data_IF_579193545634
#
_entry.id   IF_579193545634
#
_cell.length_a   1.000
_cell.length_b   1.000
_cell.length_c   1.000
_cell.angle_alpha   90.00
_cell.angle_beta   90.00
_cell.angle_gamma   90.00
#
_symmetry.space_group_name_H-M   'P 1'
#
loop_
_entity.id
_entity.type
_entity.pdbx_description
1 polymer ?
#
# COMPACT_ATOMS: atom_id res chain seq x y z
N UNK A 1 -18.02 9.97 -10.74
CA UNK A 1 -16.56 9.37 -11.16
C UNK A 1 -15.32 10.17 -9.76
N UNK A 2 -15.10 8.80 -9.21
CA UNK A 2 -13.80 8.64 -8.15
C UNK A 2 -12.41 9.05 -7.89
N UNK A 3 -11.90 9.80 -7.49
CA UNK A 3 -10.38 10.06 -7.80
C UNK A 3 -9.85 9.44 -6.50
N UNK A 4 -8.77 9.45 -6.88
CA UNK A 4 -7.89 9.15 -5.69
C UNK A 4 -7.11 11.36 -5.31
N UNK A 5 -6.79 11.46 -4.34
CA UNK A 5 -6.17 12.91 -3.99
C UNK A 5 -5.13 12.81 -2.73
N UNK A 6 -4.36 13.54 -3.16
CA UNK A 6 -3.29 13.88 -1.67
C UNK A 6 -3.84 15.49 -1.41
N UNK A 7 -3.94 15.76 -0.35
CA UNK A 7 -3.88 17.07 0.17
C UNK A 7 -2.68 17.58 0.03
N UNK A 8 -3.04 19.16 -0.17
CA UNK A 8 -1.50 19.90 0.29
C UNK A 8 -0.97 19.72 1.02
N UNK A 9 -1.43 19.94 2.55
CA UNK A 9 -1.38 20.18 3.76
C UNK A 9 -0.23 18.64 3.88
N UNK A 10 -0.34 17.76 2.98
CA UNK A 10 0.42 16.96 2.90
C UNK A 10 1.95 16.95 2.29
N UNK A 11 1.91 17.74 1.51
CA UNK A 11 2.94 17.72 0.39
C UNK A 11 3.75 18.98 1.59
N UNK A 12 3.29 19.73 2.60
CA UNK A 12 3.91 20.92 2.96
C UNK A 12 4.79 19.75 3.97
N UNK A 13 4.29 19.21 4.20
CA UNK A 13 5.31 17.90 5.67
C UNK A 13 5.79 17.44 4.94
N UNK A 14 5.73 16.90 3.28
CA UNK A 14 6.89 15.87 2.68
C UNK A 14 6.54 16.88 1.33
N UNK A 15 7.06 17.23 1.03
CA UNK A 15 7.23 18.55 -0.04
C UNK A 15 7.83 17.29 -1.41
N UNK A 16 8.39 16.19 -1.15
CA UNK A 16 8.52 15.36 -2.07
C UNK A 16 8.14 14.16 -1.94
N UNK A 17 6.76 13.96 -1.39
CA UNK A 17 6.09 12.98 -1.19
C UNK A 17 5.52 12.32 -2.86
N UNK A 18 5.12 11.26 -3.28
CA UNK A 18 4.87 10.47 -4.34
C UNK A 18 4.27 9.08 -4.23
N UNK A 19 3.11 9.37 -5.23
CA UNK A 19 2.74 7.79 -5.19
C UNK A 19 2.73 7.40 -6.77
N UNK A 20 3.13 6.06 -6.95
CA UNK A 20 2.89 5.37 -7.90
C UNK A 20 1.70 4.43 -7.90
N UNK A 21 0.53 4.83 -9.28
CA UNK A 21 -0.99 4.45 -9.35
C UNK A 21 -1.26 3.21 -10.35
N UNK A 22 -1.71 2.15 -9.88
CA UNK A 22 -2.09 1.11 -10.26
C UNK A 22 -3.58 0.76 -10.44
N UNK A 23 -4.64 1.35 -11.42
CA UNK A 23 -5.73 0.66 -11.75
C UNK A 23 -6.15 -0.27 -12.29
N UNK A 24 -6.75 -1.75 -11.53
CA UNK A 24 -7.07 -2.65 -12.19
C UNK A 24 -8.53 -3.25 -12.24
N UNK A 25 -9.73 -2.73 -13.58
CA UNK A 25 -10.66 -2.83 -13.42
C UNK A 25 -11.10 -4.47 -14.07
N UNK A 26 -11.75 -5.23 -13.27
CA UNK A 26 -11.97 -6.89 -13.51
C UNK A 26 -11.22 -8.03 -13.12
N UNK A 27 -11.02 -7.73 -12.47
CA UNK A 27 -9.89 -8.94 -11.69
C UNK A 27 -10.91 -9.91 -11.04
N UNK A 28 -10.58 -11.40 -11.65
CA UNK A 28 -11.22 -12.45 -11.22
C UNK A 28 -9.30 -12.51 -9.31
N UNK A 29 -10.29 -12.10 -8.18
CA UNK A 29 -9.54 -12.39 -7.23
C UNK A 29 -9.93 -13.86 -6.51
N UNK A 30 -11.26 -14.25 -7.47
CA UNK A 30 -11.57 -15.45 -6.48
C UNK A 30 -10.74 -16.96 -6.83
N UNK A 31 -9.91 -17.04 -7.92
CA UNK A 31 -9.41 -18.14 -8.59
C UNK A 31 -7.82 -18.07 -8.43
N UNK A 32 -7.23 -18.71 -7.61
CA UNK A 32 -5.43 -18.95 -7.40
C UNK A 32 -5.23 -18.29 -9.07
N UNK A 33 -4.05 -17.59 -9.09
CA UNK A 33 -3.05 -16.86 -9.95
C UNK A 33 -2.25 -18.27 -10.04
N UNK A 34 -1.90 -18.99 -10.97
CA UNK A 34 -0.92 -20.37 -11.28
C UNK A 34 0.16 -19.46 -11.44
N UNK A 35 0.75 -19.98 -10.53
CA UNK A 35 2.47 -19.49 -10.22
C UNK A 35 2.95 -18.55 -9.19
N UNK A 36 1.45 -17.70 -9.18
CA UNK A 36 2.26 -16.60 -8.21
C UNK A 36 2.62 -17.40 -6.77
N UNK A 37 1.89 -18.19 -6.02
CA UNK A 37 2.72 -18.93 -5.02
C UNK A 37 3.93 -19.09 -5.37
N UNK A 38 4.45 -20.09 -5.83
CA UNK A 38 5.86 -20.14 -6.44
C UNK A 38 6.98 -18.75 -6.94
N UNK A 39 6.44 -17.49 -7.28
CA UNK A 39 6.94 -16.43 -7.77
C UNK A 39 7.20 -15.31 -6.26
N UNK A 40 6.27 -15.88 -5.25
CA UNK A 40 5.98 -15.13 -4.32
C UNK A 40 6.87 -16.03 -3.18
N UNK A 41 6.90 -17.44 -3.05
CA UNK A 41 8.18 -18.17 -1.81
C UNK A 41 9.54 -17.64 -3.10
N UNK A 42 9.81 -17.96 -4.17
CA UNK A 42 10.94 -17.76 -4.85
C UNK A 42 11.82 -15.69 -4.48
N UNK A 43 11.05 -15.26 -4.42
CA UNK A 43 11.54 -14.01 -3.53
C UNK A 43 11.44 -13.46 -2.31
N UNK A 44 10.70 -14.51 -1.84
CA UNK A 44 11.06 -14.80 0.22
C UNK A 44 12.29 -15.39 0.09
N UNK A 45 12.54 -16.76 -0.72
CA UNK A 45 13.63 -17.17 -0.38
C UNK A 45 15.27 -16.23 -0.65
N UNK A 46 15.20 -15.21 -2.09
CA UNK A 46 15.83 -14.26 -2.06
C UNK A 46 16.31 -13.53 -1.14
N UNK A 47 14.94 -12.84 -1.21
CA UNK A 47 15.38 -11.62 0.19
C UNK A 47 15.42 -11.89 1.26
N UNK A 48 15.14 -14.01 1.94
CA UNK A 48 15.77 -14.12 3.38
C UNK A 48 17.39 -14.52 3.12
N UNK A 49 17.66 -14.99 1.95
CA UNK A 49 19.22 -15.17 1.40
C UNK A 49 20.38 -13.62 1.59
N UNK A 50 20.04 -12.50 0.83
CA UNK A 50 20.72 -11.26 0.67
C UNK A 50 20.71 -10.60 1.71
N UNK A 51 19.35 -11.17 2.66
CA UNK A 51 19.49 -10.11 4.09
C UNK A 51 19.60 -11.15 5.59
N UNK A 52 20.22 -12.04 5.29
CA UNK A 52 20.31 -12.82 6.32
C UNK A 52 21.14 -12.44 7.88
N UNK A 53 21.92 -11.53 7.50
CA UNK A 53 22.97 -11.30 8.39
C UNK A 53 22.47 -9.61 8.66
N UNK A 54 21.40 -9.18 7.94
CA UNK A 54 21.05 -7.88 7.69
C UNK A 54 19.45 -7.81 8.89
N UNK A 55 19.74 -6.22 9.74
CA UNK A 55 18.55 -5.97 10.69
C UNK A 55 17.24 -5.21 9.37
N UNK A 56 16.14 -5.67 9.29
CA UNK A 56 15.29 -5.02 8.24
C UNK A 56 14.96 -3.45 8.55
N UNK A 57 15.31 -3.13 10.26
CA UNK A 57 15.12 -1.93 10.14
C UNK A 57 16.05 -0.88 9.51
N UNK A 58 17.20 -1.26 9.26
CA UNK A 58 18.56 -0.85 8.99
C UNK A 58 18.49 -0.83 7.03
N UNK A 59 17.86 -1.22 6.82
CA UNK A 59 17.71 -1.21 5.23
C UNK A 59 16.91 0.13 4.76
N UNK A 60 17.66 0.51 3.46
CA UNK A 60 17.69 1.64 3.41
C UNK A 60 16.46 2.27 3.47
N UNK A 61 14.89 1.66 2.36
CA UNK A 61 13.84 1.90 2.19
C UNK A 61 13.29 2.12 3.22
N UNK A 62 13.31 0.66 4.33
CA UNK A 62 12.76 0.51 5.35
C UNK A 62 13.04 1.94 6.29
N UNK A 63 14.26 2.27 6.33
CA UNK A 63 14.97 3.43 7.16
C UNK A 63 14.80 4.93 6.71
N UNK A 64 14.27 4.83 5.62
CA UNK A 64 13.51 6.21 4.69
C UNK A 64 12.13 6.07 5.16
N UNK A 65 10.88 5.20 5.01
CA UNK A 65 10.05 5.11 6.08
C UNK A 65 9.73 5.56 7.47
N UNK A 66 10.98 4.85 7.77
CA UNK A 66 10.85 5.46 9.62
C UNK A 66 11.07 6.49 10.23
N UNK A 67 12.04 7.31 8.87
CA UNK A 67 12.38 8.50 9.10
C UNK A 67 11.05 9.48 8.84
N UNK A 68 10.26 8.73 7.66
CA UNK A 68 8.68 9.59 7.48
C UNK A 68 8.05 9.66 8.87
N UNK A 69 8.20 8.59 9.10
CA UNK A 69 7.20 8.31 10.73
C UNK A 69 7.35 9.05 11.81
N UNK A 70 8.24 9.26 12.11
CA UNK A 70 9.42 9.85 13.06
C UNK A 70 9.19 11.47 12.61
N UNK A 71 8.88 12.02 11.35
CA UNK A 71 8.48 13.49 10.83
C UNK A 71 6.99 13.96 11.63
N UNK A 72 6.85 12.77 11.32
CA UNK A 72 4.93 12.94 11.91
C UNK A 72 4.76 12.60 13.48
N UNK A 73 5.94 12.46 14.04
CA UNK A 73 5.42 11.81 15.19
C UNK A 73 5.04 10.66 16.01
N UNK A 74 5.25 9.71 14.91
CA UNK A 74 4.76 8.54 15.15
C UNK A 74 5.61 7.81 15.35
N UNK A 75 5.52 6.92 16.43
CA UNK A 75 6.28 6.06 16.74
C UNK A 75 7.14 4.45 16.08
N UNK A 76 8.19 4.51 15.30
CA UNK A 76 8.06 3.70 14.37
C UNK A 76 8.55 2.28 14.60
N UNK A 77 8.57 2.20 16.61
CA UNK A 77 8.77 0.97 16.98
C UNK A 77 7.84 0.13 17.93
N UNK A 78 6.55 1.26 17.78
CA UNK A 78 5.11 0.87 18.21
C UNK A 78 4.13 0.65 16.90
N UNK A 79 4.13 1.26 15.65
CA UNK A 79 3.96 1.37 14.78
C UNK A 79 4.82 1.23 13.77
N UNK A 80 5.15 -0.36 12.74
CA UNK A 80 5.95 -0.24 11.89
C UNK A 80 5.14 -0.24 10.68
N UNK A 81 5.72 0.76 9.77
CA UNK A 81 4.97 0.86 8.62
C UNK A 81 4.96 -0.66 7.88
N UNK A 82 4.20 -0.95 7.03
CA UNK A 82 3.50 -2.29 6.13
C UNK A 82 4.70 -2.76 5.89
N UNK A 83 5.49 -1.87 5.10
CA UNK A 83 6.86 -3.14 4.64
C UNK A 83 7.43 -3.27 5.32
N UNK A 84 7.85 -2.62 6.78
CA UNK A 84 8.88 -3.03 7.66
C UNK A 84 8.17 -4.15 8.44
N UNK A 85 7.43 -4.59 8.71
CA UNK A 85 6.20 -5.33 9.13
C UNK A 85 6.39 -6.64 7.97
N UNK A 86 5.82 -6.75 6.47
CA UNK A 86 5.69 -7.63 6.35
C UNK A 86 7.02 -8.21 5.58
N UNK A 87 8.72 -7.47 5.49
CA UNK A 87 9.40 -8.12 5.10
C UNK A 87 10.60 -8.47 6.77
N UNK A 88 10.42 -8.00 8.23
CA UNK A 88 10.17 -8.59 9.45
C UNK A 88 9.72 -10.15 9.42
N UNK A 89 8.32 -10.05 8.88
CA UNK A 89 7.49 -11.81 8.80
C UNK A 89 8.27 -12.31 7.50
N UNK A 90 8.93 -12.09 6.49
CA UNK A 90 9.18 -12.74 5.59
C UNK A 90 10.54 -13.15 5.83
N UNK A 91 11.77 -12.21 6.40
CA UNK A 91 12.70 -12.88 7.44
C UNK A 91 12.78 -13.93 8.37
N UNK A 92 11.82 -13.67 8.95
CA UNK A 92 11.35 -14.64 10.60
C UNK A 92 10.92 -15.95 10.12
N UNK A 93 10.28 -15.67 9.04
CA UNK A 93 9.38 -17.52 8.70
C UNK A 93 9.72 -17.70 7.71
N UNK A 94 10.36 -17.74 6.90
CA UNK A 94 10.86 -17.76 5.47
C UNK A 94 9.50 -18.50 4.52
N UNK A 95 8.30 -18.11 4.73
CA UNK A 95 7.24 -18.46 4.34
C UNK A 95 5.60 -17.29 4.74
N UNK A 96 4.64 -16.74 3.93
CA UNK A 96 4.17 -16.13 4.40
C UNK A 96 2.92 -17.17 3.85
N UNK A 97 1.33 -16.78 4.64
CA UNK A 97 0.36 -17.62 4.31
C UNK A 97 -0.11 -16.72 3.15
N UNK A 98 -0.44 -17.86 1.91
CA UNK A 98 -1.55 -17.38 1.05
C UNK A 98 -2.87 -16.93 1.50
N UNK A 99 -3.27 -15.58 0.59
CA UNK A 99 -4.35 -15.17 1.09
C UNK A 99 -5.41 -14.94 -0.16
N UNK A 100 -5.31 -14.60 -1.43
CA UNK A 100 -5.85 -14.07 -1.94
C UNK A 100 -5.15 -13.66 -3.22
N UNK A 101 -5.21 -14.03 -4.51
CA UNK A 101 -4.52 -13.47 -5.59
C UNK A 101 -4.00 -12.06 -5.85
N UNK A 102 -4.51 -10.85 -5.33
CA UNK A 102 -4.53 -9.82 -5.17
C UNK A 102 -3.63 -9.31 -4.24
N UNK A 103 -3.69 -10.08 -3.07
CA UNK A 103 -3.12 -9.90 -1.81
C UNK A 103 -1.59 -10.22 -1.95
N UNK A 104 -1.47 -11.69 -2.34
CA UNK A 104 -0.47 -12.15 -2.62
C UNK A 104 0.37 -11.84 -3.77
N UNK A 105 0.09 -10.99 -4.69
CA UNK A 105 0.41 -10.48 -5.77
C UNK A 105 1.38 -8.95 -5.13
N UNK A 106 0.51 -8.40 -4.12
CA UNK A 106 0.36 -6.56 -3.79
C UNK A 106 1.93 -7.49 -2.45
N UNK A 107 2.25 -8.56 -2.21
CA UNK A 107 3.24 -9.51 -1.03
C UNK A 107 4.22 -9.33 -1.96
N UNK A 108 4.36 -9.97 -2.96
CA UNK A 108 5.53 -9.94 -4.08
C UNK A 108 5.77 -9.04 -4.26
N UNK A 109 5.29 -7.71 -5.44
CA UNK A 109 5.63 -6.73 -5.55
C UNK A 109 6.53 -5.73 -4.11
N UNK A 110 6.06 -5.39 -3.10
CA UNK A 110 6.41 -5.12 -1.73
C UNK A 110 7.72 -6.02 -1.64
N UNK A 111 8.00 -7.29 -1.45
CA UNK A 111 9.14 -7.80 -1.06
C UNK A 111 10.08 -7.61 -2.06
N UNK A 112 9.69 -7.44 -3.35
CA UNK A 112 11.33 -7.61 -4.61
C UNK A 112 11.64 -6.08 -4.56
N UNK A 113 10.72 -4.87 -4.57
CA UNK A 113 10.93 -3.81 -4.06
C UNK A 113 11.33 -2.74 -3.63
N UNK A 114 11.23 -3.94 -1.70
CA UNK A 114 11.10 -2.99 -0.61
C UNK A 114 9.77 -2.10 -0.41
N UNK A 115 9.07 -2.01 -1.01
CA UNK A 115 8.03 -0.83 -1.09
C UNK A 115 6.77 -0.91 -1.00
N UNK A 116 6.37 0.12 0.22
CA UNK A 116 4.82 0.02 0.30
C UNK A 116 4.15 0.05 -0.52
N UNK A 117 3.27 -1.13 -0.77
CA UNK A 117 2.18 -1.31 -1.96
C UNK A 117 1.04 -1.43 -1.29
N UNK A 118 -0.37 -0.79 -1.13
CA UNK A 118 -1.60 -0.80 -0.56
C UNK A 118 -2.62 -1.73 -1.72
N UNK A 119 -3.21 -1.73 -1.29
CA UNK A 119 -4.68 -2.62 -2.35
C UNK A 119 -5.76 -2.15 -1.39
N UNK A 120 -7.06 -1.30 -2.23
CA UNK A 120 -7.85 -0.75 -2.14
C UNK A 120 -9.34 -1.35 -3.04
N UNK A 121 -10.12 -1.66 -2.52
CA UNK A 121 -11.50 -1.89 -3.37
C UNK A 121 -12.35 -0.66 -4.02
N UNK A 122 -12.07 -0.42 -4.90
CA UNK A 122 -12.69 0.71 -5.14
C UNK A 122 -14.27 1.01 -5.39
N UNK A 123 -15.18 -0.59 -5.17
CA UNK A 123 -16.31 -1.02 -5.19
C UNK A 123 -16.58 -0.64 -3.69
N UNK A 124 -16.20 -0.17 -2.43
CA UNK A 124 -15.90 -0.41 -1.35
C UNK A 124 -15.70 1.16 -0.95
N UNK A 125 -15.21 2.07 -1.64
CA UNK A 125 -15.30 3.57 -1.25
C UNK A 125 -16.65 4.58 -1.80
N UNK A 126 -16.46 4.84 -0.65
CA UNK A 126 -17.85 5.70 -0.54
C UNK A 126 -17.99 7.33 -0.66
N UNK A 127 -16.86 7.65 -1.38
CA UNK A 127 -16.59 8.81 -2.04
C UNK A 127 -15.07 8.76 -2.68
N UNK A 128 -14.17 10.27 -2.95
CA UNK A 128 -13.41 9.98 -2.98
C UNK A 128 -11.83 9.31 -2.18
N UNK A 129 -10.90 8.79 -2.73
CA UNK A 129 -10.13 8.11 -1.69
C UNK A 129 -8.72 9.31 -1.67
N UNK A 130 -8.61 9.38 -0.37
CA UNK A 130 -7.94 10.62 -0.15
C UNK A 130 -6.78 10.19 1.01
N UNK A 131 -5.12 11.05 0.72
CA UNK A 131 -4.11 11.04 1.50
C UNK A 131 -4.20 12.60 2.43
N UNK A 132 -5.10 12.45 3.41
CA UNK A 132 -4.89 13.51 4.49
C UNK A 132 -4.50 13.59 5.78
N UNK A 133 -4.59 14.40 6.62
CA UNK A 133 -4.89 14.62 8.33
C UNK A 133 -6.45 14.18 8.46
N UNK A 134 -6.32 13.06 9.80
CA UNK A 134 -7.97 13.08 10.09
C UNK A 134 -7.96 14.41 10.34
N UNK A 135 -9.72 14.84 10.31
CA UNK A 135 -10.46 15.47 11.03
C UNK A 135 -11.29 14.88 12.05
N UNK A 136 -12.57 14.83 12.58
CA UNK A 136 -13.36 14.67 13.97
C UNK A 136 -14.31 13.72 13.71
N UNK A 137 -14.72 13.53 12.50
CA UNK A 137 -15.62 12.76 11.74
C UNK A 137 -15.15 11.72 11.32
N UNK A 138 -14.42 11.12 11.10
CA UNK A 138 -13.38 10.10 10.52
C UNK A 138 -13.35 9.18 11.54
N UNK A 139 -14.09 8.03 11.23
CA UNK A 139 -13.98 6.25 11.65
C UNK A 139 -12.95 5.98 11.25
N UNK A 140 -12.62 5.07 11.91
CA UNK A 140 -12.12 3.20 11.68
C UNK A 140 -12.42 2.18 12.16
N UNK A 141 -12.93 1.24 11.38
CA UNK A 141 -13.30 -0.38 11.87
C UNK A 141 -12.00 -0.60 11.68
N UNK A 142 -11.37 -1.19 12.73
CA UNK A 142 -9.88 -2.12 12.54
C UNK A 142 -10.01 -3.58 11.98
N UNK A 143 -9.33 -3.74 11.08
CA UNK A 143 -9.12 -5.36 9.99
C UNK A 143 -9.29 -6.17 11.67
N UNK A 144 -10.35 -7.28 11.60
CA UNK A 144 -10.43 -8.61 12.25
C UNK A 144 -10.91 -7.84 13.54
N UNK A 145 -11.62 -6.47 13.62
CA UNK A 145 -12.50 -6.17 14.90
C UNK A 145 -13.91 -6.01 14.35
N UNK A 146 -14.65 -5.62 15.76
CA UNK A 146 -16.24 -5.53 15.53
C UNK A 146 -16.46 -4.00 15.48
N UNK A 147 -15.69 -3.37 16.42
CA UNK A 147 -15.89 -1.66 17.48
C UNK A 147 -14.83 -0.78 16.88
N UNK A 148 -15.59 0.12 16.11
CA UNK A 148 -15.46 0.97 15.48
C UNK A 148 -14.35 2.20 16.46
N UNK A 149 -13.07 2.58 16.19
CA UNK A 149 -12.52 3.37 16.90
C UNK A 149 -12.45 5.02 16.10
N UNK A 150 -12.17 6.14 16.91
CA UNK A 150 -11.96 7.29 16.85
C UNK A 150 -10.19 7.59 16.32
N UNK A 151 -9.90 7.76 14.89
CA UNK A 151 -8.32 8.21 14.68
C UNK A 151 -8.02 9.47 15.78
N UNK A 152 -6.96 9.08 16.08
CA UNK A 152 -6.10 10.14 16.55
C UNK A 152 -6.13 11.84 16.06
N UNK A 153 -6.23 12.69 16.34
CA UNK A 153 -6.36 14.27 15.56
C UNK A 153 -4.80 14.62 14.79
N UNK A 154 -5.24 15.11 13.91
CA UNK A 154 -4.03 15.13 12.95
C UNK A 154 -3.14 14.00 12.28
N UNK A 155 -3.56 12.83 12.81
CA UNK A 155 -3.64 11.22 12.46
C UNK A 155 -3.02 11.57 10.64
N UNK A 156 -1.98 11.10 10.16
CA UNK A 156 -1.90 10.80 8.52
C UNK A 156 -2.59 9.70 8.12
N UNK A 157 -3.72 9.74 7.20
CA UNK A 157 -4.32 8.47 7.03
C UNK A 157 -4.49 8.18 5.37
N UNK A 158 -5.10 6.98 4.99
CA UNK A 158 -5.80 7.14 3.90
C UNK A 158 -7.36 7.12 4.33
N UNK A 159 -7.95 7.67 3.69
CA UNK A 159 -9.77 7.52 3.82
C UNK A 159 -10.57 7.65 2.65
N UNK A 160 -11.66 7.54 2.20
CA UNK A 160 -12.90 7.69 1.63
C UNK A 160 -14.39 8.21 2.65
N UNK A 161 -14.68 9.47 2.00
CA UNK A 161 -15.09 10.30 2.71
C UNK A 161 -14.65 10.99 4.25
N UNK A 162 -15.59 10.10 5.52
CA UNK A 162 -15.22 10.05 6.96
C UNK A 162 -14.46 8.62 6.74
N UNK A 163 -14.43 7.62 6.21
CA UNK A 163 -14.27 5.83 6.77
C UNK A 163 -12.86 6.18 6.44
N UNK A 164 -11.98 5.86 7.69
CA UNK A 164 -10.46 5.58 7.21
C UNK A 164 -10.16 4.33 6.72
N UNK A 165 -9.53 4.31 5.80
CA UNK A 165 -9.09 2.97 5.06
C UNK A 165 -7.72 2.41 5.42
N UNK A 166 -6.80 3.14 6.23
CA UNK A 166 -5.29 2.93 6.30
C UNK A 166 -5.13 3.74 7.52
N UNK A 167 -4.79 3.76 8.49
CA UNK A 167 -4.46 4.39 9.62
C UNK A 167 -2.80 4.39 10.16
N UNK A 168 -2.32 5.70 10.50
CA UNK A 168 -1.02 6.18 10.63
C UNK A 168 0.19 5.97 8.95
N UNK A 169 -0.69 6.29 8.17
CA UNK A 169 -0.90 6.32 6.32
C UNK A 169 -0.40 4.71 6.37
N UNK A 170 0.27 3.92 7.03
CA UNK A 170 0.79 2.80 6.57
C UNK A 170 1.08 1.70 7.32
N UNK A 171 -0.10 2.16 8.68
CA UNK A 171 0.19 1.06 9.93
C UNK A 171 -0.60 -0.56 9.52
N UNK A 172 -2.06 0.50 9.43
CA UNK A 172 -2.94 -0.72 9.58
C UNK A 172 -4.34 -0.18 9.15
N UNK A 173 -4.45 -1.16 8.16
CA UNK A 173 -5.78 -1.25 7.52
C UNK A 173 -7.20 -1.18 8.38
N UNK A 174 -7.94 -1.12 7.64
CA UNK A 174 -9.36 -1.32 7.66
C UNK A 174 -10.63 -2.72 7.61
N UNK A 175 -11.15 -3.36 8.48
CA UNK A 175 -11.92 -4.56 7.91
C UNK A 175 -12.72 -4.12 6.97
N UNK A 176 -13.45 -2.67 6.71
CA UNK A 176 -14.06 -2.37 5.32
C UNK A 176 -13.63 -2.42 4.13
N UNK A 177 -12.36 -1.91 4.42
CA UNK A 177 -11.21 -1.54 3.13
C UNK A 177 -10.78 -2.88 2.48
N UNK A 178 -10.47 -4.19 3.71
CA UNK A 178 -9.94 -5.62 3.05
C UNK A 178 -10.34 -5.67 1.74
N UNK A 179 -8.96 -6.33 1.11
CA UNK A 179 -9.57 -7.22 0.00
C UNK A 179 -9.83 -8.54 -0.27
N UNK A 180 -10.99 -8.88 -0.72
CA UNK A 180 -11.78 -10.23 -0.40
C UNK A 180 -11.67 -10.57 -1.85
N UNK A 181 -12.04 -12.00 -1.57
CA UNK A 181 -12.11 -13.16 -3.16
C UNK A 181 -13.15 -12.09 -4.46
N UNK A 182 -14.08 -11.62 -3.37
CA UNK A 182 -15.48 -10.64 -4.47
C UNK A 182 -15.05 -9.08 -4.63
N UNK A 183 -13.42 -8.74 -4.84
CA UNK A 183 -13.10 -7.75 -4.95
C UNK A 183 -12.14 -7.72 -6.51
N UNK A 184 -13.07 -6.79 -7.37
CA UNK A 184 -12.67 -6.67 -8.77
C UNK A 184 -11.80 -5.60 -9.19
N UNK A 185 -12.12 -4.15 -8.43
CA UNK A 185 -11.64 -3.33 -9.29
C UNK A 185 -10.60 -2.71 -8.20
N UNK A 186 -9.88 -2.67 -8.20
CA UNK A 186 -8.41 -2.31 -7.43
C UNK A 186 -7.76 -1.36 -7.30
N UNK A 187 -7.60 -0.68 -6.51
CA UNK A 187 -6.74 0.82 -6.33
C UNK A 187 -5.60 0.47 -5.82
N UNK A 188 -4.07 0.20 -6.17
CA UNK A 188 -3.02 -0.18 -5.88
C UNK A 188 -2.10 1.37 -5.95
N UNK A 189 -1.66 1.95 -4.48
CA UNK A 189 -0.92 2.94 -4.32
C UNK A 189 0.48 2.35 -4.10
N UNK A 190 1.50 2.92 -4.79
CA UNK A 190 2.85 2.76 -4.31
C UNK A 190 3.48 4.00 -3.92
N UNK A 191 3.69 3.87 -2.40
CA UNK A 191 3.93 5.32 -1.86
C UNK A 191 5.67 5.38 -1.75
N UNK A 192 5.99 6.33 -2.21
CA UNK A 192 7.72 7.07 -1.96
C UNK A 192 7.59 8.62 -2.35
N UNK A 193 9.31 9.01 -2.25
CA UNK A 193 9.39 10.11 -2.36
C UNK A 193 10.75 10.41 -3.93
N UNK A 194 10.32 11.38 -4.20
CA UNK A 194 10.77 12.71 -5.19
C UNK A 194 12.56 12.27 -4.69
N UNK A 195 13.27 11.71 -5.47
CA UNK A 195 14.73 12.16 -5.41
C UNK A 195 15.15 10.84 -4.54
N UNK A 196 14.74 9.88 -3.75
CA UNK A 196 15.34 9.16 -2.93
C UNK A 196 14.51 7.46 -3.41
N UNK A 197 13.17 7.25 -3.85
CA UNK A 197 13.08 5.68 -4.41
C UNK A 197 11.97 6.15 -5.63
N UNK A 198 11.54 7.32 -6.37
CA UNK A 198 10.56 7.49 -7.15
C UNK A 198 10.87 6.49 -8.42
N UNK A 199 12.52 6.20 -8.80
CA UNK A 199 12.68 5.17 -10.09
C UNK A 199 11.92 3.82 -9.70
N UNK A 200 12.17 3.19 -8.37
CA UNK A 200 11.79 1.95 -7.67
C UNK A 200 10.11 1.88 -7.79
N UNK A 201 9.36 3.28 -7.00
CA UNK A 201 8.08 3.23 -7.36
C UNK A 201 7.13 3.59 -8.77
N UNK A 202 8.37 3.97 -9.72
CA UNK A 202 7.89 3.83 -11.21
C UNK A 202 8.20 2.72 -12.23
N UNK A 203 9.27 1.62 -11.61
CA UNK A 203 9.24 0.84 -11.81
C UNK A 203 8.34 -0.41 -11.79
N UNK A 204 8.11 -0.14 -10.27
CA UNK A 204 7.33 -1.24 -9.31
C UNK A 204 5.78 -1.35 -10.59
N UNK A 205 5.53 0.11 -10.67
CA UNK A 205 4.03 0.38 -10.91
C UNK A 205 3.91 0.15 -12.47
N UNK A 206 5.00 0.18 -13.24
CA UNK A 206 5.04 -0.52 -14.75
C UNK A 206 4.95 -2.10 -14.84
N UNK A 207 5.97 -2.47 -14.09
CA UNK A 207 5.53 -4.28 -14.23
C UNK A 207 4.75 -4.50 -13.60
N UNK A 208 4.00 -4.34 -12.42
CA UNK A 208 2.80 -4.45 -11.96
C UNK A 208 1.89 -4.58 -12.33
N UNK A 209 1.71 -3.29 -13.86
CA UNK A 209 0.88 -3.05 -14.72
C UNK A 209 0.24 -3.74 -15.51
N UNK A 210 1.97 -4.47 -16.23
CA UNK A 210 1.80 -5.50 -17.86
C UNK A 210 1.89 -6.79 -16.71
N UNK A 211 1.96 -7.20 -15.73
CA UNK A 211 2.03 -8.64 -14.84
C UNK A 211 0.18 -8.71 -15.17
N UNK A 212 -0.36 -7.29 -14.30
CA UNK A 212 -1.74 -7.55 -14.10
C UNK A 212 -2.56 -7.82 -15.26
N UNK A 213 -2.40 -7.14 -16.37
CA UNK A 213 -2.56 -7.07 -17.90
C UNK A 213 -2.56 -8.45 -18.39
N UNK A 214 -1.23 -9.13 -18.96
CA UNK A 214 -1.18 -10.68 -18.83
C UNK A 214 -1.66 -11.80 -18.12
N UNK A 215 -1.80 -11.15 -16.66
CA UNK A 215 -2.35 -12.35 -15.82
C UNK A 215 -3.71 -12.30 -15.93
N UNK A 216 -4.63 -11.62 -15.84
CA UNK A 216 -5.94 -11.27 -15.94
C UNK A 216 -6.92 -10.53 -17.21
N UNK A 217 -6.08 -10.50 -18.19
CA UNK A 217 -6.40 -9.60 -19.33
C UNK A 217 -7.79 -8.56 -19.12
N UNK A 218 -7.52 -7.94 -18.48
CA UNK A 218 -8.43 -6.71 -17.80
C UNK A 218 -7.68 -5.59 -17.93
N UNK A 219 -8.95 -3.92 -18.13
CA UNK A 219 -7.84 -2.63 -18.31
C UNK A 219 -7.64 -2.49 -17.13
N UNK A 220 -6.05 -2.37 -17.79
CA UNK A 220 -5.53 -1.15 -16.26
C UNK A 220 -4.90 0.07 -16.26
N UNK A 221 -4.84 1.02 -15.71
CA UNK A 221 -4.46 2.26 -16.19
C UNK A 221 -3.65 2.60 -14.55
N UNK A 222 -2.34 3.28 -14.78
CA UNK A 222 -1.68 3.68 -14.64
C UNK A 222 -1.08 5.15 -14.01
N UNK A 223 -0.69 5.87 -13.06
CA UNK A 223 -0.55 7.39 -12.45
C UNK A 223 0.87 7.28 -11.77
N UNK A 224 0.69 9.12 -11.69
CA UNK A 224 1.73 8.96 -10.89
C UNK A 224 0.91 10.67 -10.19
N UNK A 225 1.17 10.60 -8.73
CA UNK A 225 0.83 11.12 -8.20
C UNK A 225 1.86 12.47 -7.11
N UNK A 226 2.27 13.37 -6.91
CA UNK A 226 3.08 14.47 -6.40
C UNK A 226 2.30 16.18 -6.20
N UNK A 227 3.51 16.35 -5.74
CA UNK A 227 2.73 18.22 -5.12
C UNK A 227 2.16 18.73 -6.58
N UNK A 228 2.69 18.91 -7.88
CA UNK A 228 2.46 19.20 -8.52
C UNK A 228 1.11 18.73 -9.20
N UNK A 229 0.74 17.62 -9.47
CA UNK A 229 -0.55 16.77 -10.16
C UNK A 229 -0.69 15.92 -8.67
N UNK A 230 -1.76 16.37 -7.40
CA UNK A 230 -1.97 15.61 -6.19
C UNK A 230 -3.35 15.03 -6.94
N UNK A 231 -3.63 14.75 -7.69
CA UNK A 231 -4.29 14.13 -8.05
C UNK A 231 -4.59 13.13 -9.40
N UNK A 232 -5.65 12.15 -9.07
CA UNK A 232 -5.76 10.64 -10.33
C UNK A 232 -7.10 10.05 -10.26
N UNK A 233 -7.99 10.20 -11.31
CA UNK A 233 -9.31 9.26 -11.80
C UNK A 233 -9.13 8.42 -11.60
N UNK A 234 -10.08 7.68 -10.98
CA UNK A 234 -10.08 6.10 -10.30
C UNK A 234 -11.14 5.45 -10.57
N UNK A 235 -12.41 5.86 -10.89
CA UNK A 235 -13.27 5.50 -11.34
C UNK A 235 -14.73 6.73 -12.15
#
# INVERSE_FOLDING_TARGET
>A
MKKFLVDNEVFEVFPNYCVGVVIANGIDNSTPLDGLGDLLQNEIDKFTQENIDNNVRELHYVNLYREAFRKLSINPNKYMCSIESLLKRTQKNKKLPEINPVVDLGNFFSIKYQLPLGAHDIDKLVDDLEIRFTNQDDRFLPMGETEIEIPDSGEFVYVSGNTVKTRRWMWRQSDDGKITEESSNIFFPIDGFIGENEKDVIKLRDELSEFIRKAYNCEVNVGFVDKNNSSFIIE
#
